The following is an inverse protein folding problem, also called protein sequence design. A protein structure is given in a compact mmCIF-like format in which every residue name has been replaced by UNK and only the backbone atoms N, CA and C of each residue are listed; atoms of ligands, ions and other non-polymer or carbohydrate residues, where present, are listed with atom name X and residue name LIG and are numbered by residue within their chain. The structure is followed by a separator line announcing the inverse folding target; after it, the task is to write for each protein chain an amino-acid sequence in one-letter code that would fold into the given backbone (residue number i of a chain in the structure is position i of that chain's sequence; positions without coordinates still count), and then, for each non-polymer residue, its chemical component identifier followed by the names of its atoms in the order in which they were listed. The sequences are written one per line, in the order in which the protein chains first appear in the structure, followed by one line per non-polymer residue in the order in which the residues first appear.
data_IF_963635006329
#
_entry.id   IF_963635006329
#
_cell.length_a   1.000
_cell.length_b   1.000
_cell.length_c   1.000
_cell.angle_alpha   90.00
_cell.angle_beta   90.00
_cell.angle_gamma   90.00
#
_symmetry.space_group_name_H-M   'P 1'
#
loop_
_entity.id
_entity.type
_entity.pdbx_description
1 polymer ?
#
# COMPACT_ATOMS: atom_id res chain seq x y z
N UNK A 1 -2.11 -12.67 6.40
CA UNK A 1 -3.13 -11.36 6.57
C UNK A 1 -1.63 -10.60 5.23
N UNK A 2 -0.47 -10.27 5.79
CA UNK A 2 0.01 -9.45 5.24
C UNK A 2 0.41 -9.89 4.34
N UNK A 3 1.03 -11.03 4.01
CA UNK A 3 1.52 -11.63 3.43
C UNK A 3 0.40 -12.03 1.68
N UNK A 4 -0.40 -12.12 2.38
CA UNK A 4 -1.51 -12.58 1.40
C UNK A 4 -1.61 -10.80 0.47
N UNK A 5 -2.01 -9.72 1.05
CA UNK A 5 -1.84 -8.15 0.43
C UNK A 5 -0.53 -8.18 -0.14
N UNK A 6 0.55 -8.60 0.38
CA UNK A 6 1.73 -8.34 -0.42
C UNK A 6 1.99 -9.22 -1.92
N UNK A 7 1.10 -10.56 -1.93
CA UNK A 7 1.34 -11.25 -3.01
C UNK A 7 0.13 -10.80 -4.27
N UNK A 8 -0.64 -10.22 -3.76
CA UNK A 8 -2.36 -9.31 -4.56
C UNK A 8 -1.38 -8.27 -5.30
N UNK A 9 -0.69 -7.29 -4.50
CA UNK A 9 0.13 -6.61 -5.22
C UNK A 9 1.04 -6.61 -6.32
N UNK A 10 1.74 -7.09 -6.07
CA UNK A 10 2.84 -7.72 -6.51
C UNK A 10 2.38 -8.70 -7.87
N UNK A 11 1.05 -9.34 -7.84
CA UNK A 11 0.69 -9.98 -9.20
C UNK A 11 -0.40 -8.75 -9.75
N UNK A 12 -0.90 -8.21 -8.91
CA UNK A 12 -1.53 -6.73 -9.67
C UNK A 12 -0.99 -5.75 -10.85
N UNK A 13 0.58 -5.32 -9.79
CA UNK A 13 1.25 -4.75 -10.70
C UNK A 13 1.89 -5.34 -12.22
N UNK A 14 2.46 -6.92 -11.66
CA UNK A 14 3.22 -7.65 -12.89
C UNK A 14 1.74 -7.99 -14.15
N UNK A 15 0.70 -7.76 -13.61
CA UNK A 15 -0.73 -8.42 -14.57
C UNK A 15 -1.06 -6.74 -15.21
N UNK A 16 -1.26 -6.14 -14.54
CA UNK A 16 -1.24 -4.64 -15.17
C UNK A 16 -0.56 -4.51 -16.53
N UNK A 17 0.85 -4.77 -16.51
CA UNK A 17 1.48 -4.46 -17.81
C UNK A 17 1.49 -5.58 -18.78
N UNK A 18 0.69 -6.14 -18.59
CA UNK A 18 0.58 -7.34 -19.58
C UNK A 18 -0.93 -7.30 -20.03
N UNK A 19 -1.00 -7.65 -21.27
CA UNK A 19 -2.66 -7.75 -22.07
C UNK A 19 -2.99 -9.47 -21.42
N UNK A 20 -3.56 -9.46 -19.89
CA UNK A 20 -3.95 -10.72 -19.66
C UNK A 20 -5.48 -10.44 -19.92
N UNK A 21 -5.60 -11.94 -19.73
CA UNK A 21 -7.22 -12.78 -20.21
C UNK A 21 -7.93 -12.37 -18.99
N UNK A 22 -9.46 -11.35 -19.49
CA UNK A 22 -9.95 -10.43 -18.40
C UNK A 22 -10.80 -11.50 -17.03
N UNK A 23 -10.48 -13.06 -17.22
CA UNK A 23 -11.22 -14.22 -16.24
C UNK A 23 -10.04 -14.21 -15.28
N UNK A 24 -8.85 -14.06 -15.51
CA UNK A 24 -7.47 -13.87 -14.26
C UNK A 24 -7.38 -12.87 -13.32
N UNK A 25 -7.51 -11.69 -14.27
CA UNK A 25 -7.46 -10.15 -13.76
C UNK A 25 -8.72 -10.14 -12.71
N UNK A 26 -9.72 -10.91 -13.10
CA UNK A 26 -11.48 -10.83 -12.05
C UNK A 26 -11.26 -11.93 -11.06
N UNK A 27 -10.23 -13.20 -11.03
CA UNK A 27 -9.99 -14.22 -10.04
C UNK A 27 -9.17 -13.34 -9.32
N UNK A 28 -7.75 -13.07 -9.68
CA UNK A 28 -7.26 -12.14 -8.96
C UNK A 28 -7.89 -11.08 -8.08
N UNK A 29 -8.94 -10.21 -8.49
CA UNK A 29 -9.20 -9.18 -7.91
C UNK A 29 -10.19 -9.97 -6.81
N UNK A 30 -10.74 -11.21 -6.89
CA UNK A 30 -11.81 -11.49 -6.23
C UNK A 30 -10.76 -12.41 -5.17
N UNK A 31 -9.55 -12.16 -4.48
CA UNK A 31 -8.94 -12.62 -3.58
C UNK A 31 -8.98 -11.32 -2.25
N UNK A 32 -9.22 -10.32 -2.77
CA UNK A 32 -9.68 -9.06 -1.67
C UNK A 32 -10.36 -9.54 -0.65
N UNK A 33 -11.33 -10.43 -1.36
CA UNK A 33 -12.76 -11.30 -0.35
C UNK A 33 -11.77 -12.16 1.09
N UNK A 34 -10.76 -12.54 0.60
CA UNK A 34 -10.02 -13.44 1.61
C UNK A 34 -9.63 -12.20 2.82
N UNK A 35 -8.45 -11.39 2.24
CA UNK A 35 -8.32 -10.54 3.32
C UNK A 35 -9.27 -10.05 4.46
N UNK A 36 -10.59 -9.68 4.09
CA UNK A 36 -11.63 -8.87 4.23
C UNK A 36 -12.29 -9.85 4.93
N UNK A 37 -12.25 -11.39 5.04
CA UNK A 37 -12.29 -12.42 6.06
C UNK A 37 -11.38 -12.05 6.69
N UNK A 38 -9.99 -12.51 6.32
CA UNK A 38 -8.90 -12.44 7.64
C UNK A 38 -9.05 -11.22 8.65
N UNK A 39 -9.21 -9.68 7.88
CA UNK A 39 -9.78 -8.94 9.21
C UNK A 39 -10.91 -8.70 9.98
N UNK A 40 -12.12 -9.56 9.23
CA UNK A 40 -13.04 -9.90 10.65
C UNK A 40 -12.58 -10.76 11.53
N UNK A 41 -11.90 -11.95 11.36
CA UNK A 41 -11.19 -13.28 12.28
C UNK A 41 -10.38 -12.38 12.85
N UNK A 42 -9.34 -11.75 12.48
CA UNK A 42 -8.43 -10.79 13.50
C UNK A 42 -9.72 -10.00 14.68
N UNK A 43 -10.12 -9.17 14.16
CA UNK A 43 -10.80 -8.41 14.96
C UNK A 43 -11.88 -8.90 16.02
N UNK A 44 -12.42 -10.45 15.72
CA UNK A 44 -13.41 -11.19 16.22
C UNK A 44 -12.24 -11.87 17.34
N UNK A 45 -11.34 -12.42 16.83
CA UNK A 45 -10.12 -12.98 17.91
C UNK A 45 -9.42 -11.32 18.83
N UNK A 46 -9.52 -10.46 18.96
CA UNK A 46 -8.99 -9.27 19.32
C UNK A 46 -10.21 -8.91 20.19
N UNK A 47 -10.98 -8.90 20.41
CA UNK A 47 -12.52 -8.93 20.95
C UNK A 47 -12.93 -10.24 21.76
N UNK A 48 -12.64 -11.09 21.17
CA UNK A 48 -12.88 -12.43 22.11
C UNK A 48 -11.60 -12.37 23.26
N UNK A 49 -10.24 -12.38 22.95
CA UNK A 49 -9.15 -12.20 23.95
C UNK A 49 -9.47 -11.27 24.84
N UNK A 50 -9.61 -9.67 24.37
CA UNK A 50 -10.02 -8.94 25.53
C UNK A 50 -11.24 -9.36 26.64
N UNK A 51 -12.14 -9.62 25.96
CA UNK A 51 -13.33 -10.36 26.93
C UNK A 51 -13.28 -11.91 27.89
N UNK A 52 -12.26 -12.14 27.25
CA UNK A 52 -11.75 -13.53 28.18
C UNK A 52 -10.77 -13.23 29.46
N UNK A 53 -9.56 -12.64 29.06
CA UNK A 53 -8.17 -12.04 29.27
C UNK A 53 -8.33 -11.19 30.28
N UNK A 54 -10.08 -9.85 30.20
CA UNK A 54 -9.51 -9.12 30.85
C UNK A 54 -8.05 -7.81 31.54
N UNK A 55 -7.15 -7.89 30.22
CA UNK A 55 -6.05 -7.85 30.77
C UNK A 55 -5.69 -6.23 30.30
N UNK A 56 -5.61 -5.20 31.24
CA UNK A 56 -5.51 -4.28 30.89
C UNK A 56 -4.22 -3.44 30.25
N UNK A 57 -3.12 -4.74 30.28
CA UNK A 57 -1.71 -4.65 29.79
C UNK A 57 -1.55 -4.74 28.10
N UNK A 58 -2.85 -5.67 27.64
CA UNK A 58 -2.84 -5.91 26.23
C UNK A 58 -3.27 -4.88 25.50
N UNK A 59 -4.19 -4.11 25.90
CA UNK A 59 -4.73 -2.80 25.42
C UNK A 59 -4.21 -2.12 24.23
N UNK A 60 -2.84 -1.84 24.34
CA UNK A 60 -1.59 -0.88 23.29
C UNK A 60 -1.28 -1.81 22.42
N UNK A 61 -1.09 -3.15 22.36
CA UNK A 61 -1.17 -4.09 21.32
C UNK A 61 -2.32 -4.62 20.48
N UNK A 62 -3.09 -4.61 21.42
CA UNK A 62 -4.95 -4.46 21.21
C UNK A 62 -5.11 -3.74 19.60
N UNK A 63 -5.01 -2.44 20.18
CA UNK A 63 -4.76 -1.01 19.38
C UNK A 63 -4.00 -1.06 18.22
N UNK A 64 -2.81 -1.24 18.25
CA UNK A 64 -1.81 -1.55 17.28
C UNK A 64 -2.08 -2.57 16.65
N UNK A 65 -2.81 -3.89 16.31
CA UNK A 65 -3.47 -4.52 16.06
C UNK A 65 -4.20 -4.52 15.55
N UNK A 66 -5.44 -2.95 15.73
CA UNK A 66 -6.29 -2.83 14.91
C UNK A 66 -5.94 -2.14 14.07
N UNK A 67 -5.38 -1.17 13.93
CA UNK A 67 -4.73 -0.34 13.13
C UNK A 67 -3.74 -0.96 11.63
N UNK A 68 -3.47 -2.30 12.35
CA UNK A 68 -2.28 -2.69 11.45
C UNK A 68 -3.58 -3.40 10.21
N UNK A 69 -4.55 -3.92 10.86
CA UNK A 69 -5.23 -5.24 10.17
C UNK A 69 -5.76 -3.79 8.90
N UNK A 70 -6.23 -3.02 9.63
CA UNK A 70 -7.15 -1.85 8.89
C UNK A 70 -6.26 -1.08 7.21
N UNK A 71 -4.78 -1.10 8.04
CA UNK A 71 -3.91 -0.57 6.83
C UNK A 71 -3.54 -1.87 5.71
N UNK A 72 -3.69 -3.03 6.28
CA UNK A 72 -3.56 -4.10 5.57
C UNK A 72 -4.56 -4.40 4.45
N UNK A 73 -5.95 -4.34 5.15
CA UNK A 73 -6.67 -4.05 4.18
C UNK A 73 -7.19 -3.12 3.19
N UNK A 74 -6.50 -1.95 3.33
CA UNK A 74 -6.86 -0.73 2.16
C UNK A 74 -5.66 -1.20 1.51
N UNK A 75 -4.74 -1.80 1.84
CA UNK A 75 -3.44 -2.24 0.71
C UNK A 75 -4.03 -2.83 -0.34
N UNK A 76 -4.83 -4.26 -0.01
CA UNK A 76 -5.61 -4.77 -0.30
C UNK A 76 -6.86 -4.14 -1.46
N UNK A 77 -7.54 -3.19 -0.80
CA UNK A 77 -8.80 -2.31 -1.83
C UNK A 77 -7.67 -1.49 -3.04
N UNK A 78 -6.60 -0.91 -2.50
CA UNK A 78 -5.74 -0.08 -3.78
C UNK A 78 -5.15 -1.38 -4.59
N UNK A 79 -4.66 -2.43 -4.56
CA UNK A 79 -4.33 -3.98 -5.20
C UNK A 79 -5.78 -3.68 -6.36
N UNK A 80 -6.89 -3.98 -5.91
CA UNK A 80 -8.18 -4.61 -6.38
C UNK A 80 -8.15 -3.61 -7.24
N UNK A 81 -8.00 -2.13 -7.18
CA UNK A 81 -7.97 -0.93 -8.02
C UNK A 81 -7.24 -0.99 -9.11
N UNK A 82 -5.95 -1.24 -8.89
CA UNK A 82 -4.84 -1.26 -9.90
C UNK A 82 -5.52 -2.43 -10.84
N UNK A 83 -5.80 -3.46 -10.35
CA UNK A 83 -6.45 -4.45 -11.39
C UNK A 83 -7.59 -3.73 -11.93
N UNK A 84 -8.37 -3.34 -11.62
CA UNK A 84 -9.84 -2.23 -12.11
C UNK A 84 -9.24 -1.50 -13.57
N UNK A 85 -7.90 -0.91 -12.66
CA UNK A 85 -7.48 -0.18 -13.59
C UNK A 85 -6.82 -1.31 -15.18
N UNK A 86 -6.41 -1.93 -14.47
CA UNK A 86 -5.97 -3.01 -15.69
C UNK A 86 -7.03 -4.05 -16.71
N UNK A 87 -8.05 -3.51 -15.85
CA UNK A 87 -9.28 -4.14 -16.75
C UNK A 87 -9.84 -3.37 -17.79
N UNK A 88 -10.19 -1.83 -17.94
CA UNK A 88 -10.97 -0.73 -17.95
C UNK A 88 -9.45 -0.25 -19.03
N UNK A 89 -8.48 -0.19 -18.60
CA UNK A 89 -7.56 0.65 -19.10
C UNK A 89 -7.34 0.13 -20.71
N UNK A 90 -7.86 0.30 -22.03
CA UNK A 90 -7.91 -0.28 -23.29
C UNK A 90 -5.78 -0.63 -23.44
N UNK A 91 -4.88 -0.50 -22.70
CA UNK A 91 -3.44 -0.22 -23.47
C UNK A 91 -2.69 -0.68 -21.90
N UNK A 92 -1.23 -1.00 -22.05
CA UNK A 92 -0.94 -2.10 -20.87
C UNK A 92 -0.50 -0.91 -20.02
N UNK A 93 -0.42 -0.72 -19.03
CA UNK A 93 0.43 0.24 -17.90
C UNK A 93 1.53 -0.01 -17.81
N UNK A 94 2.13 0.29 -18.84
CA UNK A 94 3.80 0.53 -19.03
C UNK A 94 4.07 1.80 -17.96
N UNK A 95 4.39 2.05 -16.98
CA UNK A 95 4.56 2.84 -16.12
C UNK A 95 6.26 3.64 -16.69
N UNK A 96 7.08 3.01 -18.06
CA UNK A 96 7.94 4.02 -17.98
C UNK A 96 7.21 5.12 -19.27
N UNK A 97 6.80 4.51 -20.35
CA UNK A 97 6.22 5.14 -21.19
C UNK A 97 5.18 5.94 -20.80
N UNK A 98 4.41 6.08 -19.34
CA UNK A 98 3.23 6.77 -19.20
C UNK A 98 4.11 8.25 -18.66
N UNK A 99 5.18 7.58 -17.56
CA UNK A 99 5.91 8.93 -16.98
C UNK A 99 7.18 8.23 -16.32
N UNK A 100 7.78 8.58 -16.17
CA UNK A 100 9.74 7.97 -15.94
C UNK A 100 9.13 8.30 -13.99
N UNK A 101 8.85 9.11 -13.22
CA UNK A 101 9.01 9.41 -12.11
C UNK A 101 7.63 8.44 -11.63
N UNK A 102 6.78 7.82 -12.48
CA UNK A 102 5.83 6.64 -11.89
C UNK A 102 6.35 5.65 -11.81
N UNK A 103 7.32 5.24 -12.97
CA UNK A 103 8.24 4.11 -12.88
C UNK A 103 8.81 4.03 -11.42
N UNK A 104 9.17 4.84 -11.13
CA UNK A 104 10.11 5.19 -9.96
C UNK A 104 9.24 5.23 -8.57
N UNK A 105 8.20 5.98 -8.53
CA UNK A 105 7.12 5.56 -7.60
C UNK A 105 7.08 4.28 -7.12
N UNK A 106 6.56 3.06 -8.61
CA UNK A 106 6.03 2.01 -8.27
C UNK A 106 7.36 1.03 -8.20
N UNK A 107 8.89 1.03 -8.39
CA UNK A 107 10.05 0.52 -7.63
C UNK A 107 9.99 0.75 -6.59
N UNK A 108 9.85 1.80 -5.85
CA UNK A 108 10.47 2.39 -4.34
C UNK A 108 8.92 1.70 -3.83
N UNK A 109 7.81 1.70 -3.88
CA UNK A 109 6.29 1.00 -3.36
C UNK A 109 6.90 -0.45 -3.65
N UNK A 110 6.94 -1.25 -4.63
CA UNK A 110 7.45 -2.68 -4.26
C UNK A 110 8.66 -2.94 -3.55
N UNK A 111 9.68 -2.08 -3.56
CA UNK A 111 10.81 -2.72 -2.49
C UNK A 111 10.62 -2.43 -1.02
N UNK A 112 9.76 -1.53 -0.72
CA UNK A 112 8.80 -1.13 0.67
C UNK A 112 8.20 -2.03 1.26
N UNK A 113 7.23 -2.79 0.08
CA UNK A 113 6.79 -3.56 0.71
C UNK A 113 7.30 -5.35 1.03
N UNK A 114 7.97 -5.83 0.14
CA UNK A 114 8.98 -6.35 0.81
C UNK A 114 10.02 -6.22 2.08
N UNK A 115 10.64 -5.08 2.18
CA UNK A 115 10.83 -4.95 3.27
C UNK A 115 10.04 -4.46 4.75
N UNK A 116 8.94 -3.91 4.47
CA UNK A 116 7.95 -3.99 5.30
C UNK A 116 7.77 -5.20 6.24
N UNK A 117 7.23 -6.02 4.95
CA UNK A 117 7.06 -7.38 5.70
C UNK A 117 8.30 -8.27 5.98
N UNK A 118 9.61 -8.15 5.75
CA UNK A 118 10.53 -8.31 6.63
C UNK A 118 10.79 -7.82 8.52
N UNK A 119 10.66 -6.68 8.22
CA UNK A 119 10.65 -5.70 9.66
C UNK A 119 9.82 -5.98 10.37
N UNK A 120 8.52 -6.49 9.75
CA UNK A 120 7.42 -6.68 10.82
C UNK A 120 8.23 -8.71 11.26
N UNK A 121 8.04 -9.21 10.68
CA UNK A 121 8.07 -10.59 10.49
C UNK A 121 9.54 -11.13 11.58
N UNK A 122 10.18 -9.70 11.80
CA UNK A 122 11.88 -9.99 12.13
C UNK A 122 11.85 -9.11 13.60
N UNK A 123 10.67 -8.16 13.69
CA UNK A 123 11.09 -6.86 14.51
C UNK A 123 11.93 -5.96 14.85
N UNK A 124 12.09 -5.59 13.54
CA UNK A 124 13.63 -4.89 13.27
C UNK A 124 13.34 -4.00 13.40
N UNK A 125 13.61 -3.23 14.44
CA UNK A 125 13.44 -1.20 14.54
C UNK A 125 14.02 -0.85 13.88
N UNK A 126 15.75 -1.13 13.40
CA UNK A 126 16.15 -0.57 12.48
C UNK A 126 16.12 -0.22 11.33
N UNK A 127 15.83 -1.38 10.54
CA UNK A 127 15.52 -1.33 9.40
C UNK A 127 13.97 -0.53 9.33
N UNK A 128 13.03 -0.87 10.22
CA UNK A 128 11.72 -0.14 10.35
C UNK A 128 12.30 1.41 10.27
N UNK A 129 13.24 2.00 10.92
CA UNK A 129 13.67 3.35 11.15
C UNK A 129 14.10 4.09 9.62
N UNK A 130 14.81 3.13 8.99
CA UNK A 130 15.54 3.59 7.88
C UNK A 130 14.44 3.82 6.50
N UNK A 131 14.19 2.94 7.07
CA UNK A 131 11.90 2.52 5.38
C UNK A 131 11.53 4.03 5.92
N UNK A 132 11.16 4.10 7.23
CA UNK A 132 10.67 5.81 7.16
C UNK A 132 11.16 6.98 6.50
N UNK A 133 12.60 6.80 6.46
CA UNK A 133 13.34 7.71 5.69
C UNK A 133 12.99 8.32 4.02
N UNK A 134 13.12 9.09 3.80
CA UNK A 134 12.71 9.68 2.10
C UNK A 134 11.35 9.21 1.76
N UNK A 135 10.26 8.60 2.47
CA UNK A 135 8.96 8.24 2.05
C UNK A 135 8.34 9.58 1.78
N UNK A 136 8.30 10.42 2.06
CA UNK A 136 7.37 11.99 1.89
C UNK A 136 8.09 12.44 0.24
N UNK A 137 9.73 12.23 0.41
CA UNK A 137 10.45 12.65 -1.24
C UNK A 137 10.09 11.94 -2.46
N UNK A 138 10.06 10.47 -2.40
CA UNK A 138 10.15 9.26 -2.98
C UNK A 138 9.20 8.74 -3.65
N UNK A 139 7.85 8.85 -3.12
CA UNK A 139 6.63 8.92 -2.97
C UNK A 139 5.41 10.02 -3.18
N UNK A 140 5.41 10.35 -1.77
CA UNK A 140 3.90 11.62 -1.53
C UNK A 140 4.39 12.72 -2.80
N UNK A 141 5.56 13.11 -2.50
CA UNK A 141 6.00 14.17 -3.17
C UNK A 141 5.78 14.25 -4.97
N UNK A 142 6.64 12.91 -5.66
CA UNK A 142 6.51 12.51 -6.73
C UNK A 142 5.10 12.02 -7.41
N UNK A 143 4.46 11.61 -6.71
CA UNK A 143 2.82 11.20 -6.67
C UNK A 143 1.95 12.34 -7.37
N UNK A 144 2.37 13.37 -5.93
CA UNK A 144 2.12 14.94 -5.87
C UNK A 144 2.22 15.71 -7.90
N UNK A 145 3.55 15.43 -7.81
CA UNK A 145 4.12 16.49 -8.61
C UNK A 145 3.20 15.77 -10.04
N UNK A 146 3.50 14.80 -10.67
CA UNK A 146 2.36 13.60 -11.29
C UNK A 146 1.31 14.53 -11.84
N UNK A 147 0.90 14.19 -10.95
CA UNK A 147 -0.96 14.95 -10.70
C UNK A 147 -0.97 16.18 -11.05
N UNK A 148 -0.08 17.21 -10.48
CA UNK A 148 -0.51 18.53 -10.69
C UNK A 148 0.02 18.94 -11.90
N UNK A 149 0.89 18.36 -12.69
CA UNK A 149 1.49 18.64 -14.01
C UNK A 149 0.43 18.68 -14.88
N UNK A 150 -0.29 16.90 -14.73
CA UNK A 150 -1.11 16.72 -15.64
C UNK A 150 -2.66 17.49 -15.28
N UNK A 151 -2.73 18.30 -14.34
CA UNK A 151 -3.90 19.17 -13.70
C UNK A 151 -3.38 20.12 -14.57
N UNK A 152 -2.59 20.68 -14.46
CA UNK A 152 -2.31 22.34 -14.93
C UNK A 152 -2.02 22.36 -16.14
N UNK A 153 -1.71 20.72 -16.97
CA UNK A 153 -1.78 21.13 -18.25
C UNK A 153 -0.13 21.27 -18.93
N UNK A 154 0.89 20.99 -17.81
CA UNK A 154 2.08 21.03 -18.25
C UNK A 154 2.28 19.32 -18.37
N UNK A 155 2.04 18.75 -18.28
CA UNK A 155 1.77 17.41 -18.63
C UNK A 155 0.66 16.62 -19.51
N UNK A 156 0.99 16.68 -21.37
CA UNK A 156 0.02 15.95 -22.06
C UNK A 156 0.01 14.76 -22.11
N UNK A 157 -1.26 14.17 -22.59
CA UNK A 157 -1.39 12.86 -22.92
C UNK A 157 -2.13 12.74 -24.36
N UNK A 158 -1.44 11.54 -25.15
CA UNK A 158 -2.27 11.50 -26.33
C UNK A 158 -3.69 11.00 -26.09
N UNK A 159 -4.14 10.44 -25.11
CA UNK A 159 -5.29 10.76 -24.95
C UNK A 159 -6.22 11.12 -23.31
N UNK A 160 -7.37 10.79 -23.17
CA UNK A 160 -7.65 11.34 -22.04
C UNK A 160 -7.76 9.65 -21.05
N UNK A 161 -8.00 9.46 -21.47
CA UNK A 161 -7.45 7.33 -21.11
C UNK A 161 -6.14 7.38 -20.55
N UNK A 162 -5.35 8.45 -21.00
CA UNK A 162 -3.88 7.74 -20.83
C UNK A 162 -3.57 8.63 -19.69
N UNK A 163 -4.04 10.08 -19.90
CA UNK A 163 -3.98 10.78 -18.85
C UNK A 163 -4.47 10.26 -17.38
N UNK A 164 -5.84 9.58 -17.43
CA UNK A 164 -6.48 9.07 -15.83
C UNK A 164 -5.70 8.36 -15.76
N UNK A 165 -5.43 6.99 -16.26
CA UNK A 165 -4.30 6.03 -16.02
C UNK A 165 -3.29 6.40 -15.03
N UNK A 166 -2.75 7.07 -15.88
CA UNK A 166 -1.35 7.96 -14.87
C UNK A 166 -1.55 8.39 -13.97
N UNK A 167 -3.04 9.28 -13.71
CA UNK A 167 -3.12 9.93 -12.58
C UNK A 167 -3.59 8.79 -11.47
N UNK A 168 -4.61 7.75 -11.49
CA UNK A 168 -5.12 6.80 -10.76
C UNK A 168 -3.98 6.20 -10.28
N UNK A 169 -3.22 5.40 -11.57
CA UNK A 169 -2.19 4.72 -10.58
C UNK A 169 -1.24 5.37 -9.90
N UNK A 170 -0.84 6.53 -10.05
CA UNK A 170 0.27 7.12 -9.00
C UNK A 170 -0.62 7.50 -7.85
N UNK A 171 -1.89 7.90 -7.63
CA UNK A 171 -2.52 7.86 -6.66
C UNK A 171 -2.78 7.03 -5.54
N UNK A 172 -2.94 5.14 -6.95
CA UNK A 172 -3.08 4.70 -5.91
C UNK A 172 -1.59 3.51 -5.29
N UNK A 173 -0.39 4.00 -5.82
CA UNK A 173 0.88 3.54 -5.33
C UNK A 173 0.93 4.27 -4.08
N UNK A 174 0.43 5.92 -4.14
CA UNK A 174 0.64 6.61 -3.08
C UNK A 174 -0.05 6.24 -2.10
N UNK A 175 -0.95 5.61 -1.83
CA UNK A 175 -1.91 4.96 -0.52
C UNK A 175 -1.23 3.49 0.05
N UNK A 176 -0.78 2.81 -0.95
CA UNK A 176 -0.12 1.94 -0.73
C UNK A 176 1.00 2.14 0.07
N UNK A 177 1.59 2.86 -0.40
CA UNK A 177 2.79 3.30 0.34
C UNK A 177 2.70 3.84 1.88
N UNK A 178 1.14 4.80 1.38
CA UNK A 178 0.96 5.55 2.80
C UNK A 178 0.72 4.12 4.10
N UNK A 179 -0.31 3.31 3.49
CA UNK A 179 -0.44 2.35 4.18
C UNK A 179 0.82 1.44 4.78
N UNK A 180 1.71 0.91 4.12
CA UNK A 180 3.05 0.40 4.41
C UNK A 180 3.91 1.36 5.28
N UNK A 181 3.69 2.72 5.12
CA UNK A 181 4.35 3.46 6.43
C UNK A 181 3.98 3.27 7.84
N UNK A 182 2.51 3.41 7.60
CA UNK A 182 1.74 3.25 8.78
C UNK A 182 1.94 2.10 9.27
N UNK A 183 1.84 0.50 9.24
CA UNK A 183 2.32 -0.48 9.35
C UNK A 183 3.55 -0.66 9.76
N UNK A 184 4.80 -0.01 8.97
CA UNK A 184 6.30 0.54 9.08
C UNK A 184 6.54 0.99 10.64
N UNK A 185 5.48 2.21 10.85
CA UNK A 185 5.53 2.68 11.82
C UNK A 185 5.34 1.87 13.41
N UNK A 186 4.38 0.88 13.13
CA UNK A 186 4.22 0.16 14.43
C UNK A 186 4.89 -0.48 14.97
N UNK A 187 5.78 -1.04 14.70
CA UNK A 187 7.33 -1.39 14.66
C UNK A 187 8.27 -0.58 15.90
N UNK A 188 7.97 0.37 15.64
CA UNK A 188 8.77 1.77 15.97
C UNK A 188 8.07 2.49 17.55
N UNK A 189 6.99 2.45 17.03
CA UNK A 189 5.90 3.89 17.82
C UNK A 189 5.38 3.45 18.64
N UNK A 190 4.85 3.50 19.87
CA UNK A 190 4.05 3.41 20.90
C UNK A 190 2.52 4.08 20.02
N UNK A 191 1.37 3.33 20.24
CA UNK A 191 0.19 3.54 19.98
C UNK A 191 -0.33 5.03 19.51
N UNK A 192 -0.08 5.98 20.30
CA UNK A 192 -0.59 7.19 19.84
C UNK A 192 0.26 8.22 18.77
N UNK A 193 1.31 7.35 18.61
CA UNK A 193 2.53 7.88 17.04
C UNK A 193 2.33 7.25 16.26
N UNK A 194 1.23 6.22 15.92
CA UNK A 194 1.31 5.17 14.74
C UNK A 194 1.37 6.42 13.33
N UNK A 195 1.96 5.84 12.24
CA UNK A 195 1.54 6.80 11.30
C UNK A 195 2.37 7.84 11.16
N UNK A 196 2.64 8.24 12.28
CA UNK A 196 3.83 9.76 12.65
C UNK A 196 5.04 9.18 12.22
N UNK A 197 6.20 10.62 11.94
CA UNK A 197 7.64 10.11 12.02
C UNK A 197 7.80 10.64 13.53
N UNK A 198 8.50 10.01 14.51
CA UNK A 198 9.20 10.50 15.98
C UNK A 198 9.88 11.46 15.92
N UNK A 199 9.79 12.08 16.73
CA UNK A 199 10.16 13.73 16.71
C UNK A 199 11.73 13.50 16.89
N UNK A 200 11.93 12.60 17.13
CA UNK A 200 13.86 12.05 17.47
C UNK A 200 14.61 11.21 16.73
N UNK A 201 14.04 11.02 15.57
CA UNK A 201 15.16 10.33 14.63
C UNK A 201 15.35 11.77 13.51
N UNK A 202 15.84 13.09 14.16
CA UNK A 202 16.59 13.88 13.12
C UNK A 202 18.34 13.82 13.26
N UNK A 203 18.96 13.24 12.31
CA UNK A 203 19.73 13.24 12.10
C UNK A 203 20.42 12.76 10.72
#
# INVERSE_FOLDING_TARGET
MLDLSHNMFVKAVKKSKKQENLSVLKELKNRDKEINKYQREVRRKIVTHFALQNNINDISSIMVLMNMVIDIERIGDYSKNILDLAIYYPEKLNTKELHPDLHEIEQVVKSRFDQTVNAIKTEDVELASKLLKGFKKNVTTASDRIVNHIISGELNFNTGSESAATVLYARYLKRIGSHLKNITTTVINPIDSIGYQSKGIST
#
